data_IF_315593164266
#
_entry.id   IF_315593164266
#
_cell.length_a   1.000
_cell.length_b   1.000
_cell.length_c   1.000
_cell.angle_alpha   90.00
_cell.angle_beta   90.00
_cell.angle_gamma   90.00
#
_symmetry.space_group_name_H-M   'P 1'
#
loop_
_entity.id
_entity.type
_entity.pdbx_description
1 polymer ?
#
# COMPACT_ATOMS: atom_id res chain seq x y z
N UNK A 1 -10.15 25.26 59.65
CA UNK A 1 -11.56 24.93 60.40
C UNK A 1 -11.49 23.47 58.47
N UNK A 2 -12.10 22.44 59.41
CA UNK A 2 -12.68 21.10 59.14
C UNK A 2 -12.39 20.72 57.39
N UNK A 3 -11.16 19.55 57.19
CA UNK A 3 -11.60 18.34 57.23
C UNK A 3 -13.15 18.26 56.68
N UNK A 4 -12.88 17.40 55.26
CA UNK A 4 -12.31 15.95 55.20
C UNK A 4 -13.90 15.06 54.42
N UNK A 5 -13.04 15.08 53.15
CA UNK A 5 -13.92 13.60 52.49
C UNK A 5 -13.16 12.43 51.79
N UNK A 6 -13.66 11.26 52.61
CA UNK A 6 -12.91 9.74 52.13
C UNK A 6 -14.18 9.19 51.31
N UNK A 7 -14.38 9.09 50.52
CA UNK A 7 -14.49 7.07 50.30
C UNK A 7 -14.16 6.34 49.18
N UNK A 8 -13.24 5.30 48.80
CA UNK A 8 -13.50 4.07 48.08
C UNK A 8 -14.78 3.30 48.05
N UNK A 9 -15.02 2.62 47.04
CA UNK A 9 -16.01 1.47 46.78
C UNK A 9 -15.30 0.15 46.04
N UNK A 10 -14.35 -0.31 46.66
CA UNK A 10 -14.17 -1.63 46.08
C UNK A 10 -14.95 -2.43 46.39
N UNK A 11 -15.02 -3.54 45.45
CA UNK A 11 -16.16 -4.89 45.43
C UNK A 11 -15.97 -5.35 44.20
N UNK A 12 -15.84 -6.26 43.86
CA UNK A 12 -15.58 -7.53 45.12
C UNK A 12 -16.24 -9.17 43.85
N UNK A 13 -15.75 -10.15 44.52
CA UNK A 13 -15.79 -11.48 44.25
C UNK A 13 -15.87 -11.94 42.73
N UNK A 14 -14.93 -12.66 42.14
CA UNK A 14 -14.46 -13.84 42.50
C UNK A 14 -15.88 -14.90 42.32
N UNK A 15 -16.03 -15.66 40.88
CA UNK A 15 -16.54 -16.99 40.73
C UNK A 15 -15.31 -17.44 40.01
N UNK A 16 -14.81 -18.95 40.71
CA UNK A 16 -14.23 -19.93 40.24
C UNK A 16 -15.51 -20.72 39.57
N UNK A 17 -15.21 -21.56 38.51
CA UNK A 17 -15.91 -23.09 38.92
C UNK A 17 -14.99 -23.63 37.96
N UNK A 18 -14.49 -24.91 38.70
CA UNK A 18 -13.74 -25.81 38.58
C UNK A 18 -14.50 -26.81 37.33
N UNK A 19 -13.86 -28.08 37.34
CA UNK A 19 -14.15 -29.58 36.82
C UNK A 19 -14.69 -29.53 35.29
N UNK A 20 -13.90 -30.16 34.44
CA UNK A 20 -13.70 -31.63 34.30
C UNK A 20 -14.80 -32.14 33.63
N UNK A 21 -14.38 -32.89 32.40
CA UNK A 21 -14.81 -34.42 32.16
C UNK A 21 -13.82 -34.57 30.64
N UNK A 22 -13.78 -35.92 30.87
CA UNK A 22 -13.44 -36.12 29.65
C UNK A 22 -13.83 -36.73 28.41
N UNK A 23 -13.39 -37.24 27.33
CA UNK A 23 -12.56 -38.37 26.95
C UNK A 23 -12.37 -38.59 25.50
N UNK A 24 -11.26 -39.28 25.32
CA UNK A 24 -10.14 -39.26 24.37
C UNK A 24 -11.10 -40.55 23.13
N UNK A 25 -11.13 -40.43 22.53
CA UNK A 25 -11.75 -41.45 21.20
C UNK A 25 -11.05 -40.99 20.09
N UNK A 26 -10.02 -41.33 19.28
CA UNK A 26 -10.38 -43.13 18.17
C UNK A 26 -11.46 -42.11 16.95
N UNK A 27 -10.54 -42.13 15.80
CA UNK A 27 -10.14 -43.36 15.22
C UNK A 27 -9.21 -42.83 14.05
N UNK A 28 -7.78 -43.80 13.52
CA UNK A 28 -7.30 -43.48 12.41
C UNK A 28 -7.82 -43.88 10.95
N UNK A 29 -7.92 -42.75 9.98
CA UNK A 29 -8.10 -43.60 8.98
C UNK A 29 -9.02 -42.52 8.17
N UNK A 30 -7.68 -41.51 7.17
CA UNK A 30 -8.55 -41.50 5.73
C UNK A 30 -7.12 -41.83 4.66
N UNK A 31 -6.65 -42.71 4.26
CA UNK A 31 -5.98 -42.37 2.85
C UNK A 31 -6.41 -42.23 1.95
N UNK A 32 -5.81 -40.70 1.46
CA UNK A 32 -6.46 -40.22 0.55
C UNK A 32 -5.15 -39.19 0.02
N UNK A 33 -3.93 -39.66 -0.36
CA UNK A 33 -3.14 -38.94 -1.16
C UNK A 33 -3.78 -39.28 -2.67
N UNK A 34 -4.90 -38.52 -2.52
CA UNK A 34 -5.10 -38.27 -4.17
C UNK A 34 -4.49 -36.77 -4.79
N UNK A 35 -3.86 -37.05 -5.87
CA UNK A 35 -3.25 -35.96 -6.70
C UNK A 35 -2.50 -34.61 -6.60
N UNK A 36 -1.46 -34.32 -6.48
CA UNK A 36 -0.82 -33.06 -7.04
C UNK A 36 -1.85 -32.59 -8.10
N UNK A 37 -2.84 -32.26 -7.47
CA UNK A 37 -3.50 -30.76 -9.02
C UNK A 37 -2.58 -29.82 -8.27
N UNK A 38 -1.31 -29.64 -9.24
CA UNK A 38 -1.12 -28.36 -9.82
C UNK A 38 -2.14 -27.50 -10.45
N UNK A 39 -2.73 -26.51 -9.57
CA UNK A 39 -3.76 -25.90 -9.69
C UNK A 39 -3.79 -24.69 -10.91
N UNK A 40 -2.59 -25.11 -11.86
CA UNK A 40 -2.21 -24.30 -13.32
C UNK A 40 -3.44 -25.06 -14.37
N UNK A 41 -4.58 -24.43 -13.81
CA UNK A 41 -6.05 -25.16 -14.88
C UNK A 41 -4.97 -24.52 -15.78
N UNK A 42 -5.61 -24.64 -17.31
CA UNK A 42 -4.92 -24.67 -18.48
C UNK A 42 -6.02 -23.67 -19.19
N UNK A 43 -5.12 -22.27 -19.53
CA UNK A 43 -5.93 -21.27 -20.81
C UNK A 43 -6.70 -19.97 -19.95
N UNK A 44 -6.60 -19.80 -19.07
CA UNK A 44 -6.98 -18.15 -19.41
C UNK A 44 -6.62 -17.62 -19.53
N UNK A 45 -7.19 -17.33 -20.82
CA UNK A 45 -7.11 -16.37 -21.84
C UNK A 45 -6.27 -14.77 -20.98
N UNK A 46 -5.15 -14.21 -21.30
CA UNK A 46 -4.80 -12.74 -20.50
C UNK A 46 -5.80 -12.22 -20.29
N UNK A 47 -6.49 -11.76 -18.85
CA UNK A 47 -7.30 -11.04 -18.65
C UNK A 47 -6.35 -9.87 -18.75
N UNK A 48 -7.15 -8.41 -19.75
CA UNK A 48 -6.48 -7.60 -19.88
C UNK A 48 -5.82 -6.53 -18.28
N UNK A 49 -4.79 -6.04 -18.30
CA UNK A 49 -4.46 -5.69 -17.11
C UNK A 49 -5.51 -4.00 -16.80
N UNK A 50 -6.27 -4.33 -15.39
CA UNK A 50 -6.97 -3.62 -14.21
C UNK A 50 -6.52 -2.72 -13.93
N UNK A 51 -6.80 -1.22 -14.52
CA UNK A 51 -5.88 -0.25 -13.70
C UNK A 51 -6.99 1.24 -12.99
N UNK A 52 -6.64 0.82 -12.11
CA UNK A 52 -7.52 1.96 -11.02
C UNK A 52 -7.12 3.27 -11.16
N UNK A 53 -7.12 4.48 -11.18
CA UNK A 53 -6.66 5.96 -11.32
C UNK A 53 -7.52 6.66 -10.52
N UNK A 54 -7.02 7.08 -9.24
CA UNK A 54 -7.59 7.70 -8.21
C UNK A 54 -7.13 9.66 -8.37
N UNK A 55 -7.52 10.72 -8.62
CA UNK A 55 -7.13 12.08 -9.63
C UNK A 55 -7.73 12.78 -9.37
N UNK A 56 -8.15 14.01 -8.96
CA UNK A 56 -9.21 15.40 -9.60
C UNK A 56 -9.05 16.35 -10.49
N UNK A 57 -7.27 15.97 -11.01
CA UNK A 57 -7.17 17.05 -12.08
C UNK A 57 -7.54 16.56 -13.49
N UNK A 58 -8.40 17.56 -13.72
CA UNK A 58 -8.90 16.90 -15.28
C UNK A 58 -7.35 16.84 -16.46
N UNK A 59 -6.11 17.81 -16.20
CA UNK A 59 -5.51 17.45 -17.05
C UNK A 59 -4.61 16.33 -16.54
N UNK A 60 -4.16 16.10 -15.78
CA UNK A 60 -3.19 14.36 -15.30
C UNK A 60 -4.59 12.85 -15.43
N UNK A 61 -5.66 13.19 -15.36
CA UNK A 61 -6.70 12.00 -15.45
C UNK A 61 -6.71 12.09 -17.54
N UNK A 62 -7.03 12.99 -17.79
CA UNK A 62 -6.58 13.05 -19.27
C UNK A 62 -5.33 12.68 -19.89
N UNK A 63 -4.44 12.89 -19.97
CA UNK A 63 -2.91 12.64 -20.19
C UNK A 63 -2.97 11.22 -19.38
N UNK A 64 -3.45 10.81 -18.46
CA UNK A 64 -3.24 9.05 -18.18
C UNK A 64 -4.09 8.39 -19.14
N UNK A 65 -5.37 8.56 -19.40
CA UNK A 65 -6.38 8.19 -20.14
C UNK A 65 -5.58 7.76 -21.49
N UNK A 66 -4.83 8.95 -22.49
CA UNK A 66 -4.26 8.46 -23.34
C UNK A 66 -3.17 7.53 -23.48
N UNK A 67 -2.96 7.29 -22.70
CA UNK A 67 -1.87 6.00 -22.21
C UNK A 67 -2.02 4.97 -22.28
N UNK A 68 -3.41 4.87 -20.99
CA UNK A 68 -3.96 3.63 -20.24
C UNK A 68 -5.52 3.75 -20.95
N UNK A 69 -5.99 3.61 -22.16
CA UNK A 69 -7.86 4.08 -22.51
C UNK A 69 -8.27 2.79 -21.52
N UNK A 70 -7.90 1.96 -20.77
CA UNK A 70 -8.51 0.88 -20.24
C UNK A 70 -8.96 1.10 -18.89
N UNK A 71 -8.49 2.34 -18.27
CA UNK A 71 -8.14 2.53 -17.00
C UNK A 71 -9.74 3.37 -16.11
N UNK A 72 -9.88 2.84 -15.14
CA UNK A 72 -11.26 3.22 -14.51
C UNK A 72 -10.41 4.65 -13.87
N UNK A 73 -10.94 5.69 -14.07
CA UNK A 73 -10.55 7.48 -13.79
C UNK A 73 -11.48 7.45 -12.45
N UNK A 74 -11.39 7.84 -11.03
CA UNK A 74 -12.41 8.34 -10.23
C UNK A 74 -11.67 9.53 -9.89
N UNK A 75 -12.76 10.82 -9.49
CA UNK A 75 -12.09 11.96 -9.26
C UNK A 75 -12.09 11.89 -7.50
N UNK A 76 -12.95 11.37 -6.81
CA UNK A 76 -13.14 11.40 -5.38
C UNK A 76 -12.64 10.31 -4.59
N UNK A 77 -12.31 10.06 -3.31
CA UNK A 77 -11.67 9.26 -2.05
C UNK A 77 -13.18 7.51 -2.28
N UNK A 78 -14.82 8.42 -2.22
CA UNK A 78 -15.80 7.60 -2.18
C UNK A 78 -15.56 6.56 -3.53
N UNK A 79 -15.86 7.46 -4.25
CA UNK A 79 -15.86 6.54 -5.79
C UNK A 79 -14.56 5.40 -5.87
N UNK A 80 -13.32 5.76 -5.36
CA UNK A 80 -12.58 5.10 -5.68
C UNK A 80 -12.34 4.07 -4.30
N UNK A 81 -13.03 4.41 -3.12
CA UNK A 81 -13.57 3.09 -2.17
C UNK A 81 -14.36 2.13 -2.77
N UNK A 82 -15.61 3.07 -3.41
CA UNK A 82 -16.32 1.76 -4.01
C UNK A 82 -16.08 0.67 -5.07
N UNK A 83 -14.90 1.56 -5.93
CA UNK A 83 -14.29 0.66 -6.99
C UNK A 83 -13.62 -0.44 -6.31
N UNK A 84 -13.03 -0.41 -5.21
CA UNK A 84 -11.76 -1.63 -4.19
C UNK A 84 -12.71 -2.33 -4.55
N UNK A 85 -13.85 -2.56 -4.10
CA UNK A 85 -14.88 -4.06 -4.02
C UNK A 85 -14.29 -4.77 -5.14
N UNK A 86 -13.84 -4.71 -6.12
CA UNK A 86 -13.38 -5.47 -7.39
C UNK A 86 -11.94 -5.34 -7.33
N UNK A 87 -11.47 -6.65 -7.99
CA UNK A 87 -9.93 -7.17 -7.87
C UNK A 87 -9.02 -5.88 -9.39
N UNK A 88 -8.04 -5.11 -8.54
CA UNK A 88 -7.37 -4.47 -9.28
C UNK A 88 -5.73 -4.69 -9.56
N UNK A 89 -5.11 -4.86 -10.69
CA UNK A 89 -3.55 -4.97 -10.98
C UNK A 89 -3.09 -4.14 -10.63
N UNK A 90 -3.17 -2.45 -10.40
CA UNK A 90 -2.59 -1.38 -9.82
C UNK A 90 -3.70 -0.30 -9.52
N UNK A 91 -3.65 0.09 -8.71
CA UNK A 91 -4.36 1.49 -7.93
C UNK A 91 -3.45 2.53 -7.86
N UNK A 92 -3.37 3.71 -8.45
CA UNK A 92 -2.60 4.59 -8.39
C UNK A 92 -3.76 5.83 -7.52
N UNK A 93 -2.70 6.23 -6.95
CA UNK A 93 -3.83 7.58 -5.38
C UNK A 93 -2.93 8.17 -5.63
N UNK A 94 -3.51 9.71 -5.39
CA UNK A 94 -3.65 10.91 -5.08
C UNK A 94 -3.87 11.16 -3.92
N UNK A 95 -3.20 11.72 -2.89
CA UNK A 95 -3.19 12.49 -1.92
C UNK A 95 -4.12 13.55 -1.75
N UNK A 96 -4.32 14.32 -3.02
CA UNK A 96 -4.50 16.01 -2.62
C UNK A 96 -6.04 15.64 -3.66
N UNK A 97 -6.91 16.41 -3.07
CA UNK A 97 -8.17 15.77 -3.69
C UNK A 97 -8.74 17.26 -3.47
N UNK A 98 -10.37 17.10 -4.07
CA UNK A 98 -11.16 18.66 -4.11
C UNK A 98 -10.60 19.78 -4.64
N UNK A 99 -9.46 19.94 -5.43
CA UNK A 99 -8.96 20.55 -6.31
C UNK A 99 -8.14 21.73 -5.32
N UNK A 100 -7.52 20.82 -3.87
CA UNK A 100 -6.63 21.60 -2.69
C UNK A 100 -5.27 21.02 -3.09
N UNK A 101 -4.48 21.67 -2.54
CA UNK A 101 -3.10 20.94 -2.24
C UNK A 101 -2.18 20.83 -0.89
N UNK A 102 -1.27 19.94 -0.93
CA UNK A 102 -1.39 19.53 0.85
C UNK A 102 -2.50 19.67 1.56
N UNK A 103 -3.35 18.93 1.18
CA UNK A 103 -4.36 18.22 2.35
C UNK A 103 -4.41 18.00 3.66
N UNK A 104 -4.89 17.76 4.75
CA UNK A 104 -4.74 17.54 5.94
C UNK A 104 -4.85 16.18 5.72
N UNK A 105 -4.14 14.94 6.06
CA UNK A 105 -4.14 13.29 5.63
C UNK A 105 -5.32 12.60 6.71
N UNK A 106 -6.08 13.38 7.59
CA UNK A 106 -6.47 13.17 8.69
C UNK A 106 -8.17 13.29 7.97
N UNK A 107 -8.30 14.17 6.42
CA UNK A 107 -9.21 14.30 6.23
C UNK A 107 -9.77 13.07 5.45
N UNK A 108 -11.64 13.17 6.17
CA UNK A 108 -12.57 11.63 5.19
C UNK A 108 -12.13 12.09 3.47
N UNK A 109 -12.10 12.89 2.67
CA UNK A 109 -12.08 13.20 1.42
C UNK A 109 -11.14 13.29 0.49
N UNK A 110 -9.75 12.80 1.33
CA UNK A 110 -8.54 13.05 0.72
C UNK A 110 -8.19 11.34 0.22
N UNK A 111 -6.76 11.11 -0.48
CA UNK A 111 -6.21 9.90 -0.94
C UNK A 111 -5.74 8.96 0.45
N UNK A 112 -5.80 9.55 1.75
CA UNK A 112 -5.29 8.56 3.22
C UNK A 112 -6.52 7.94 3.27
N UNK A 113 -7.74 9.10 2.81
CA UNK A 113 -8.98 7.75 3.43
C UNK A 113 -9.21 6.43 3.16
N UNK A 114 -8.79 6.78 1.45
CA UNK A 114 -8.93 5.45 0.84
C UNK A 114 -7.79 4.32 1.40
N UNK A 115 -6.76 4.75 1.42
CA UNK A 115 -5.55 3.99 2.20
C UNK A 115 -5.90 3.22 3.91
N UNK A 116 -6.69 4.48 4.58
CA UNK A 116 -7.53 3.88 5.56
C UNK A 116 -8.22 2.55 5.71
N UNK A 117 -9.23 3.12 4.29
CA UNK A 117 -10.65 1.96 4.20
C UNK A 117 -9.60 0.28 3.75
N UNK A 118 -8.60 0.80 3.11
CA UNK A 118 -7.83 -0.59 3.02
C UNK A 118 -7.16 -1.50 3.66
N UNK A 119 -6.77 -1.06 4.61
CA UNK A 119 -6.17 -1.10 5.70
C UNK A 119 -7.13 -1.73 6.79
N UNK A 120 -8.06 -1.36 6.91
CA UNK A 120 -8.98 -1.42 7.76
C UNK A 120 -9.83 -3.07 7.16
N UNK A 121 -9.56 -3.34 6.43
CA UNK A 121 -9.95 -4.77 5.18
C UNK A 121 -9.10 -5.99 5.34
N UNK A 122 -9.40 -7.16 5.46
CA UNK A 122 -8.15 -8.33 5.38
C UNK A 122 -7.05 -7.58 3.67
N UNK A 123 -5.73 -8.41 4.06
CA UNK A 123 -4.92 -8.13 3.01
C UNK A 123 -5.03 -8.88 2.16
N UNK A 124 -5.66 -10.38 1.88
CA UNK A 124 -5.55 -11.44 0.72
C UNK A 124 -6.77 -10.47 0.02
N UNK A 125 -7.55 -9.32 -0.67
CA UNK A 125 -8.26 -9.44 -1.52
C UNK A 125 -6.92 -8.56 -2.34
N UNK A 126 -6.25 -7.70 -1.83
CA UNK A 126 -5.31 -6.69 -2.78
C UNK A 126 -3.31 -7.27 -2.69
N UNK A 127 -3.67 -8.68 -2.35
CA UNK A 127 -1.64 -9.12 -2.48
C UNK A 127 -1.93 -8.81 -3.17
N UNK A 128 -1.95 -9.32 -4.82
CA UNK A 128 -1.71 -8.97 -5.68
C UNK A 128 -1.57 -8.04 -6.56
N UNK A 129 -2.12 -6.75 -6.02
CA UNK A 129 -2.16 -5.37 -6.33
C UNK A 129 -0.83 -4.39 -5.93
N UNK A 130 -0.57 -3.51 -7.16
CA UNK A 130 0.54 -3.00 -6.80
C UNK A 130 -0.75 -1.57 -6.66
N UNK A 131 0.19 -0.54 -5.67
CA UNK A 131 -0.47 0.42 -5.06
C UNK A 131 0.67 1.53 -5.68
N UNK A 132 0.40 2.50 -6.07
CA UNK A 132 1.15 3.56 -7.02
C UNK A 132 0.83 4.93 -5.85
N UNK A 133 1.67 5.64 -5.10
CA UNK A 133 1.30 6.99 -4.23
C UNK A 133 1.99 7.78 -5.84
N UNK A 134 0.65 9.11 -6.54
CA UNK A 134 1.23 9.90 -7.10
C UNK A 134 0.68 11.02 -6.33
N UNK A 135 1.50 12.00 -6.01
CA UNK A 135 1.03 13.00 -5.05
C UNK A 135 2.19 14.00 -4.71
N UNK A 136 2.31 15.24 -4.96
CA UNK A 136 3.14 16.30 -4.75
C UNK A 136 3.12 16.31 -3.19
N UNK A 137 2.53 16.12 -2.29
CA UNK A 137 2.87 16.02 -0.89
C UNK A 137 3.86 14.84 -0.79
N UNK A 138 4.76 14.89 -0.99
CA UNK A 138 5.88 13.97 -0.29
C UNK A 138 5.73 13.14 1.03
N UNK A 139 5.56 13.89 2.05
CA UNK A 139 5.63 13.76 3.31
C UNK A 139 3.73 13.10 3.66
N UNK A 140 3.21 13.47 2.79
CA UNK A 140 1.76 12.21 2.89
C UNK A 140 1.99 10.99 1.98
N UNK A 141 3.18 11.30 0.70
CA UNK A 141 3.18 10.31 0.40
C UNK A 141 4.21 8.95 0.98
N UNK A 142 4.87 9.70 1.96
CA UNK A 142 5.53 8.84 2.98
C UNK A 142 4.62 7.61 4.03
N UNK A 143 3.42 8.91 4.58
CA UNK A 143 2.29 7.87 5.54
C UNK A 143 1.81 6.99 4.76
N UNK A 144 1.10 7.32 3.40
CA UNK A 144 0.23 6.34 2.74
C UNK A 144 1.14 5.18 2.27
N UNK A 145 2.26 5.24 2.04
CA UNK A 145 3.07 4.28 1.73
C UNK A 145 3.55 3.04 2.57
N UNK A 146 3.89 3.94 4.25
CA UNK A 146 4.22 3.05 4.99
C UNK A 146 2.84 2.08 5.81
N UNK A 147 2.18 3.16 6.11
CA UNK A 147 0.74 2.17 5.96
C UNK A 147 0.47 0.96 5.63
N UNK A 148 0.27 1.09 4.55
CA UNK A 148 0.38 -0.06 2.86
C UNK A 148 1.18 -1.23 2.95
N UNK A 149 2.82 -0.57 3.39
CA UNK A 149 3.63 -1.84 3.76
C UNK A 149 3.15 -1.97 5.01
N UNK A 150 3.25 -1.74 6.12
CA UNK A 150 2.76 -2.23 7.43
C UNK A 150 1.74 -3.51 7.56
N UNK A 151 0.94 -2.81 6.41
CA UNK A 151 -0.46 -3.82 5.99
C UNK A 151 0.24 -5.24 5.14
N UNK A 152 1.62 -4.95 4.38
CA UNK A 152 2.14 -6.28 3.67
C UNK A 152 1.52 -6.00 2.65
N UNK A 153 1.15 -4.81 1.60
CA UNK A 153 0.66 -4.82 0.79
C UNK A 153 1.78 -4.13 -0.16
N UNK A 154 1.92 -4.19 -1.47
CA UNK A 154 2.66 -3.67 -2.75
C UNK A 154 2.95 -2.43 -3.15
N UNK A 155 3.82 -1.53 -2.41
CA UNK A 155 3.49 0.33 -3.25
C UNK A 155 4.90 0.75 -3.12
N UNK A 156 4.89 1.53 -4.46
CA UNK A 156 5.55 2.60 -4.69
C UNK A 156 5.11 3.82 -5.18
N UNK A 157 6.00 5.14 -4.51
CA UNK A 157 6.09 6.33 -5.35
C UNK A 157 6.40 6.95 -6.21
N UNK A 158 5.53 7.38 -7.20
CA UNK A 158 5.64 7.71 -8.65
C UNK A 158 5.74 9.52 -8.38
N UNK A 159 6.59 10.37 -8.69
CA UNK A 159 5.98 11.82 -8.56
C UNK A 159 5.59 11.84 -10.04
N UNK A 160 4.71 13.27 -10.24
CA UNK A 160 3.81 13.52 -11.53
C UNK A 160 5.28 13.55 -12.18
N UNK A 161 4.52 13.76 -13.71
CA UNK A 161 4.93 13.50 -14.89
C UNK A 161 6.63 12.63 -15.41
N UNK A 162 6.73 11.63 -14.38
CA UNK A 162 7.32 10.16 -14.77
C UNK A 162 6.61 9.44 -15.41
N UNK A 163 6.92 8.68 -16.32
CA UNK A 163 6.71 7.63 -17.08
C UNK A 163 7.47 6.19 -16.67
N UNK A 164 6.39 5.21 -15.87
CA UNK A 164 6.75 4.32 -15.27
C UNK A 164 7.53 3.03 -16.16
N UNK A 165 6.53 3.54 -17.59
CA UNK A 165 7.31 1.79 -18.65
C UNK A 165 8.72 2.65 -19.00
N UNK A 166 8.81 4.02 -19.41
CA UNK A 166 10.20 4.53 -19.60
C UNK A 166 10.80 4.61 -18.21
N UNK A 167 10.68 4.51 -17.06
CA UNK A 167 11.03 4.18 -15.33
C UNK A 167 12.12 2.58 -16.21
N UNK A 168 10.70 2.26 -16.22
CA UNK A 168 11.29 -0.05 -16.31
C UNK A 168 11.99 -0.16 -16.76
N UNK A 169 11.76 0.43 -18.35
CA UNK A 169 12.60 -0.05 -19.45
C UNK A 169 14.50 0.80 -19.10
N UNK A 170 14.13 2.21 -18.44
CA UNK A 170 15.45 2.59 -17.76
C UNK A 170 16.97 1.64 -17.35
N UNK A 171 15.70 0.88 -16.17
CA UNK A 171 15.94 0.07 -15.55
C UNK A 171 16.15 -1.83 -16.08
N UNK A 172 15.58 -1.95 -16.94
CA UNK A 172 15.99 -3.12 -17.51
C UNK A 172 17.27 -3.14 -18.66
N UNK A 173 17.51 -1.79 -19.20
CA UNK A 173 18.84 -1.41 -20.03
C UNK A 173 19.92 -1.56 -19.18
N UNK A 174 19.91 -1.18 -17.66
CA UNK A 174 20.60 -1.32 -17.11
C UNK A 174 21.32 -3.21 -16.35
N UNK A 175 19.84 -4.17 -16.75
CA UNK A 175 20.13 -5.43 -16.35
C UNK A 175 20.54 -6.50 -17.34
N UNK A 176 20.83 -6.23 -18.50
CA UNK A 176 20.97 -6.74 -19.64
C UNK A 176 22.36 -6.91 -19.58
N UNK A 177 23.41 -6.51 -18.64
CA UNK A 177 24.68 -6.86 -18.39
C UNK A 177 25.02 -7.85 -17.38
N UNK A 178 24.21 -8.71 -16.68
CA UNK A 178 24.52 -10.01 -15.74
C UNK A 178 23.59 -10.52 -16.20
N UNK A 179 24.17 -12.48 -16.74
CA UNK A 179 22.75 -13.24 -16.32
C UNK A 179 22.99 -14.06 -15.09
N UNK A 180 21.79 -14.32 -14.42
CA UNK A 180 21.31 -15.60 -13.99
C UNK A 180 21.27 -15.34 -11.93
N UNK A 181 19.80 -14.89 -12.08
CA UNK A 181 18.95 -15.05 -11.18
C UNK A 181 17.52 -14.78 -11.11
N UNK A 182 16.81 -15.72 -10.48
CA UNK A 182 15.08 -16.13 -10.93
C UNK A 182 14.28 -14.25 -10.35
N UNK A 183 13.51 -14.20 -10.55
CA UNK A 183 12.16 -12.98 -10.89
C UNK A 183 11.79 -13.28 -9.20
N UNK A 184 12.57 -12.19 -8.53
CA UNK A 184 11.61 -11.13 -7.58
C UNK A 184 12.31 -9.74 -8.10
N UNK A 185 12.29 -9.49 -8.99
CA UNK A 185 11.98 -7.93 -9.28
C UNK A 185 11.55 -6.97 -8.23
N UNK A 186 10.28 -7.30 -7.19
CA UNK A 186 9.76 -7.08 -5.99
C UNK A 186 11.35 -6.79 -5.00
N UNK A 187 12.03 -7.82 -5.17
CA UNK A 187 13.19 -7.73 -3.87
C UNK A 187 13.79 -6.16 -4.21
N UNK A 188 14.51 -6.35 -5.68
CA UNK A 188 15.39 -5.47 -6.04
C UNK A 188 14.72 -3.78 -6.25
N UNK A 189 13.89 -4.10 -6.50
CA UNK A 189 12.98 -2.50 -6.59
C UNK A 189 12.86 -1.92 -4.77
N UNK A 190 12.81 -2.32 -4.35
CA UNK A 190 12.91 -2.48 -2.85
C UNK A 190 14.57 -1.90 -2.68
N UNK A 191 15.37 -2.94 -2.75
CA UNK A 191 16.59 -2.26 -2.73
C UNK A 191 17.44 -1.16 -3.46
N UNK A 192 16.88 -0.91 -4.65
CA UNK A 192 17.27 0.52 -5.72
C UNK A 192 16.70 1.89 -4.96
N UNK A 193 15.27 1.42 -4.10
CA UNK A 193 14.67 2.66 -3.57
C UNK A 193 15.49 3.17 -2.56
N UNK A 194 15.72 1.97 -1.69
CA UNK A 194 16.57 2.17 -0.72
C UNK A 194 18.50 2.90 -0.94
N UNK A 195 18.42 2.85 -1.99
CA UNK A 195 19.87 3.68 -2.43
C UNK A 195 19.54 5.07 -2.96
N UNK A 196 18.30 5.27 -3.31
CA UNK A 196 17.78 6.60 -4.08
C UNK A 196 17.69 7.45 -2.86
N UNK A 197 16.56 7.02 -1.56
CA UNK A 197 16.58 7.91 -0.37
C UNK A 197 17.88 7.88 -0.09
N UNK A 198 18.69 7.37 -0.15
CA UNK A 198 20.50 7.34 0.50
C UNK A 198 21.22 8.92 -0.39
N UNK A 199 20.74 8.74 -1.59
CA UNK A 199 21.30 9.97 -2.25
C UNK A 199 20.51 11.60 -2.22
N UNK A 200 19.52 11.38 -2.11
CA UNK A 200 18.42 12.62 -1.96
C UNK A 200 18.55 12.76 -0.13
N UNK A 201 18.99 12.26 0.50
CA UNK A 201 19.56 12.54 1.96
C UNK A 201 20.85 13.41 2.26
N UNK A 202 22.03 12.89 1.07
CA UNK A 202 23.40 13.48 1.03
C UNK A 202 23.39 14.98 0.54
N UNK A 203 22.45 15.21 -0.80
CA UNK A 203 22.17 16.22 -1.59
C UNK A 203 21.42 17.13 -0.49
N UNK A 204 20.45 16.54 -0.16
CA UNK A 204 19.74 17.51 0.99
C UNK A 204 20.80 18.12 2.20
N UNK A 205 21.75 17.44 2.80
CA UNK A 205 22.74 17.58 3.30
C UNK A 205 23.81 18.63 3.02
N UNK A 206 24.69 18.36 1.91
CA UNK A 206 25.47 19.47 1.52
C UNK A 206 24.23 20.76 1.37
N UNK A 207 22.64 20.94 1.00
CA UNK A 207 22.64 22.36 1.03
C UNK A 207 22.00 23.26 2.05
N UNK A 208 22.36 22.18 3.36
CA UNK A 208 22.67 23.06 4.52
C UNK A 208 23.59 23.59 4.70
N UNK A 209 24.65 23.04 4.70
CA UNK A 209 25.97 23.18 5.02
C UNK A 209 26.74 24.52 4.70
N UNK A 210 26.68 25.30 4.15
CA UNK A 210 27.08 26.18 2.76
C UNK A 210 26.81 27.93 3.18
N UNK A 211 25.81 27.46 4.36
CA UNK A 211 25.70 29.08 4.86
C UNK A 211 26.81 29.43 5.87
N UNK A 212 28.28 29.63 6.30
CA UNK A 212 29.33 30.58 7.12
C UNK A 212 30.47 30.31 6.08
N UNK A 213 30.17 31.22 5.50
CA UNK A 213 31.52 32.33 5.03
C UNK A 213 31.54 33.64 4.18
N UNK A 214 32.17 34.77 4.88
CA UNK A 214 31.94 36.07 4.13
C UNK A 214 30.80 37.52 5.15
N UNK A 215 31.32 38.17 5.30
CA UNK A 215 32.65 39.02 5.56
C UNK A 215 32.23 39.95 6.69
#
# INVERSE_FOLDING_TARGET
>A
METGSPRPTAGGHAERRDAEDARPGGEPGCPGRDAGGDGRGPGGEPRGRRILFLDDDPERTAAFRLRNPTAALVETAEDCIARLAEPWDEVHLDHDLAGEVYVDSCRADCGMEVVRTIIAKPAAPFRDTLFIVHTHNVRAAGLMLRALREHGLSCVYQPFGMDLEEWLSDLKVAEDGQPGKPDSWRARLAGALGRLARRAREVSSRARGGGDREA
#
